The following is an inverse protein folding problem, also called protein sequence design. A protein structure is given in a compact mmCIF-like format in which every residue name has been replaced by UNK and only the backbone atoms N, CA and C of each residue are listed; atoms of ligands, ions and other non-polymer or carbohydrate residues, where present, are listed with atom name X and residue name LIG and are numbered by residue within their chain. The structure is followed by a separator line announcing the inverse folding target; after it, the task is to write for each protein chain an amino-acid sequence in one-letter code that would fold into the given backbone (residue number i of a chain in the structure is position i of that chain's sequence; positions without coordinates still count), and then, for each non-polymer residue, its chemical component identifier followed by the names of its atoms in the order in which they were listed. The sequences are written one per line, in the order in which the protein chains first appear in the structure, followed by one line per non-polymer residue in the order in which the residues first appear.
data_IF_571338612326
#
_entry.id   IF_571338612326
#
_cell.length_a   1.000
_cell.length_b   1.000
_cell.length_c   1.000
_cell.angle_alpha   90.00
_cell.angle_beta   90.00
_cell.angle_gamma   90.00
#
_symmetry.space_group_name_H-M   'P 1'
#
loop_
_entity.id
_entity.type
_entity.pdbx_description
1 polymer ?
#
# COMPACT_ATOMS: atom_id res chain seq x y z
N UNK A 1 51.26 18.72 3.29
CA UNK A 1 50.14 19.57 4.49
C UNK A 1 49.38 19.78 3.98
N UNK A 2 49.05 20.77 3.46
CA UNK A 2 47.65 21.66 2.59
C UNK A 2 47.24 21.04 1.56
N UNK A 3 48.34 20.28 0.68
CA UNK A 3 47.45 19.82 -0.07
C UNK A 3 46.75 17.91 -0.09
N UNK A 4 47.44 17.34 1.31
CA UNK A 4 46.53 16.04 1.79
C UNK A 4 45.08 16.63 2.19
N UNK A 5 45.10 17.54 2.80
CA UNK A 5 43.99 17.95 4.26
C UNK A 5 43.02 18.30 3.08
N UNK A 6 43.08 19.01 1.75
CA UNK A 6 42.42 19.61 0.37
C UNK A 6 41.53 18.33 -0.05
N UNK A 7 42.67 17.10 -0.69
CA UNK A 7 42.01 15.66 -0.68
C UNK A 7 40.64 14.88 0.46
N UNK A 8 41.37 15.28 1.82
CA UNK A 8 40.45 14.43 2.61
C UNK A 8 39.32 15.09 3.09
N UNK A 9 39.27 16.38 2.60
CA UNK A 9 38.08 17.42 2.39
C UNK A 9 36.91 17.07 1.15
N UNK A 10 37.70 16.89 0.13
CA UNK A 10 36.94 17.08 -1.10
C UNK A 10 36.32 15.27 -0.92
N UNK A 11 36.96 14.83 -0.18
CA UNK A 11 36.31 12.64 -0.17
C UNK A 11 35.33 13.03 0.63
N UNK A 12 35.08 13.77 1.56
CA UNK A 12 33.82 14.16 3.11
C UNK A 12 33.15 14.68 2.46
N UNK A 13 32.91 15.45 0.92
CA UNK A 13 32.03 16.24 0.73
C UNK A 13 31.72 15.09 -0.47
N UNK A 14 32.23 14.33 -0.93
CA UNK A 14 31.44 13.07 -1.95
C UNK A 14 30.93 11.99 -1.36
N UNK A 15 31.43 12.06 -0.02
CA UNK A 15 30.29 11.32 0.61
C UNK A 15 28.84 11.64 1.39
N UNK A 16 28.56 12.68 1.43
CA UNK A 16 28.10 13.51 2.06
C UNK A 16 26.72 13.85 1.32
N UNK A 17 26.53 13.66 0.56
CA UNK A 17 25.46 13.46 -0.97
C UNK A 17 24.80 12.29 -1.01
N UNK A 18 24.99 11.25 -0.27
CA UNK A 18 24.16 9.79 0.51
C UNK A 18 23.10 10.34 0.97
N UNK A 19 21.82 10.72 0.02
CA UNK A 19 20.57 10.01 1.04
C UNK A 19 19.90 10.87 1.99
N UNK A 20 19.61 12.40 1.85
CA UNK A 20 17.77 12.41 2.34
C UNK A 20 16.93 11.36 1.32
N UNK A 21 16.92 9.88 1.80
CA UNK A 21 15.72 9.32 1.32
C UNK A 21 14.49 9.89 1.58
N UNK A 22 14.45 10.95 0.77
CA UNK A 22 12.69 11.70 1.31
C UNK A 22 11.78 10.06 0.98
N UNK A 23 11.73 9.85 2.54
CA UNK A 23 10.43 9.20 2.31
C UNK A 23 9.13 8.96 1.56
N UNK A 24 9.55 8.70 0.59
CA UNK A 24 8.82 8.82 -0.96
C UNK A 24 7.20 9.15 -1.14
N UNK A 25 7.20 10.07 -1.28
CA UNK A 25 5.29 9.91 -0.87
C UNK A 25 4.67 9.04 -2.04
N UNK A 26 4.18 7.51 -1.18
CA UNK A 26 3.64 6.86 -1.71
C UNK A 26 1.26 7.08 -1.98
N UNK A 27 0.97 6.39 -2.71
CA UNK A 27 -0.17 6.10 -3.09
C UNK A 27 -0.60 5.04 -2.30
N UNK A 28 -1.13 5.37 -1.34
CA UNK A 28 -1.41 3.96 -0.64
C UNK A 28 -3.19 3.38 -1.29
N UNK A 29 -3.11 2.35 -1.41
CA UNK A 29 -3.68 1.64 -1.40
C UNK A 29 -3.65 0.16 -0.84
N UNK A 30 -5.47 0.54 -0.43
CA UNK A 30 -5.85 -1.50 0.52
C UNK A 30 -6.26 -2.26 -0.45
N UNK A 31 -6.47 -3.54 0.29
CA UNK A 31 -7.06 -4.61 -0.23
C UNK A 31 -7.85 -5.17 1.03
N UNK A 32 -8.90 -5.86 0.93
CA UNK A 32 -9.75 -6.58 1.62
C UNK A 32 -10.33 -7.74 0.93
N UNK A 33 -9.21 -8.70 1.54
CA UNK A 33 -9.56 -10.43 0.59
C UNK A 33 -9.80 -11.45 1.67
N UNK A 34 -10.30 -12.16 1.23
CA UNK A 34 -10.37 -13.36 2.33
C UNK A 34 -8.66 -14.33 2.07
N UNK A 35 -8.34 -14.17 2.95
CA UNK A 35 -6.36 -14.83 2.50
C UNK A 35 -7.15 -16.10 3.60
N UNK A 36 -7.57 -15.95 4.09
CA UNK A 36 -7.84 -17.58 5.41
C UNK A 36 -9.61 -18.04 5.19
N UNK A 37 -9.27 -19.16 5.29
CA UNK A 37 -11.00 -19.91 5.95
C UNK A 37 -11.79 -20.33 4.26
N UNK A 38 -13.08 -20.25 4.41
CA UNK A 38 -13.64 -21.26 3.42
C UNK A 38 -13.06 -20.74 1.46
N UNK A 39 -12.90 -18.96 1.74
CA UNK A 39 -12.43 -18.66 0.46
C UNK A 39 -10.83 -18.11 -0.03
N UNK A 40 -10.30 -18.78 0.54
CA UNK A 40 -8.76 -18.52 0.56
C UNK A 40 -8.05 -18.56 -0.64
N UNK A 41 -8.48 -19.26 -1.47
CA UNK A 41 -8.27 -19.98 -2.65
C UNK A 41 -8.39 -18.89 -3.85
N UNK A 42 -9.93 -18.25 -3.22
CA UNK A 42 -10.13 -16.91 -4.26
C UNK A 42 -9.58 -15.32 -3.67
N UNK A 43 -9.43 -15.40 -2.33
CA UNK A 43 -8.59 -14.64 -1.86
C UNK A 43 -7.07 -14.03 -2.33
N UNK A 44 -6.45 -15.36 -2.08
CA UNK A 44 -4.82 -15.46 -2.63
C UNK A 44 -5.13 -14.83 -4.27
N UNK A 45 -6.12 -15.49 -4.78
CA UNK A 45 -5.69 -15.30 -6.17
C UNK A 45 -5.54 -13.71 -6.62
N UNK A 46 -7.26 -13.36 -5.83
CA UNK A 46 -7.12 -11.75 -5.89
C UNK A 46 -5.94 -10.63 -5.58
N UNK A 47 -5.13 -11.58 -4.28
CA UNK A 47 -4.00 -10.86 -3.60
C UNK A 47 -2.99 -10.76 -4.81
N UNK A 48 -2.65 -11.99 -5.45
CA UNK A 48 -2.02 -12.27 -6.62
C UNK A 48 -2.09 -10.81 -7.67
N UNK A 49 -3.12 -11.16 -7.96
CA UNK A 49 -3.85 -10.31 -9.67
C UNK A 49 -3.35 -8.78 -9.18
N UNK A 50 -3.52 -8.13 -7.71
CA UNK A 50 -3.54 -6.94 -7.32
C UNK A 50 -1.79 -6.79 -7.44
N UNK A 51 -1.13 -7.61 -6.18
CA UNK A 51 0.14 -7.66 -6.50
C UNK A 51 0.84 -7.46 -7.61
N UNK A 52 0.79 -8.17 -8.58
CA UNK A 52 0.84 -8.08 -9.95
C UNK A 52 0.97 -7.13 -10.58
N UNK A 53 -0.46 -6.00 -10.73
CA UNK A 53 -1.02 -5.17 -11.41
C UNK A 53 -0.09 -3.70 -10.86
N UNK A 54 -0.04 -3.78 -8.99
CA UNK A 54 0.90 -3.09 -8.32
C UNK A 54 2.47 -2.70 -9.27
N UNK A 55 2.67 -3.87 -8.87
CA UNK A 55 4.04 -4.28 -9.59
C UNK A 55 4.63 -3.68 -11.46
N UNK A 56 3.43 -4.09 -12.03
CA UNK A 56 3.08 -3.78 -13.18
C UNK A 56 3.31 -1.67 -13.64
N UNK A 57 2.62 -1.29 -12.66
CA UNK A 57 2.18 -0.28 -12.44
C UNK A 57 3.73 0.51 -11.97
N UNK A 58 4.10 0.17 -10.46
CA UNK A 58 5.38 0.62 -10.36
C UNK A 58 6.60 0.78 -11.30
N UNK A 59 6.96 -0.59 -12.04
CA UNK A 59 8.08 -0.45 -12.89
C UNK A 59 7.61 0.37 -14.25
N UNK A 60 6.44 0.86 -14.14
CA UNK A 60 6.59 2.24 -15.45
C UNK A 60 6.37 3.44 -14.50
N UNK A 61 7.02 3.44 -13.67
CA UNK A 61 7.24 4.99 -12.90
C UNK A 61 6.00 5.10 -11.72
N UNK A 62 4.98 4.38 -11.32
CA UNK A 62 4.37 4.82 -10.80
C UNK A 62 2.67 5.62 -11.21
N UNK A 63 2.04 6.01 -10.40
CA UNK A 63 1.05 6.92 -10.73
C UNK A 63 1.55 8.43 -10.58
N UNK A 64 1.62 9.35 -11.62
CA UNK A 64 1.94 10.90 -11.18
C UNK A 64 3.13 11.02 -10.61
N UNK A 65 4.43 9.94 -10.68
CA UNK A 65 5.81 10.09 -10.31
C UNK A 65 5.63 9.16 -9.01
N UNK A 66 4.35 8.75 -8.55
CA UNK A 66 4.71 7.92 -7.02
C UNK A 66 4.79 6.41 -7.18
N UNK A 67 5.12 6.08 -6.49
CA UNK A 67 4.80 4.51 -6.10
C UNK A 67 3.74 4.12 -5.36
N UNK A 68 3.24 3.18 -5.69
CA UNK A 68 1.69 2.35 -5.06
C UNK A 68 2.26 1.55 -4.05
N UNK A 69 1.81 1.89 -3.08
CA UNK A 69 2.39 1.06 -1.74
C UNK A 69 1.08 0.33 -1.52
N UNK A 70 0.50 -1.25 -1.62
CA UNK A 70 -0.52 -1.72 -1.23
C UNK A 70 -0.59 -2.36 0.06
N UNK A 71 -1.33 -1.81 0.92
CA UNK A 71 -1.48 -2.67 2.17
C UNK A 71 -2.62 -3.59 2.12
N UNK A 72 -2.55 -4.38 2.42
CA UNK A 72 -4.03 -6.25 2.63
C UNK A 72 -3.99 -6.55 3.56
N UNK A 73 -5.68 -7.05 3.97
CA UNK A 73 -5.73 -7.53 5.39
C UNK A 73 -6.78 -8.71 4.75
N UNK A 74 -6.73 -9.63 6.11
CA UNK A 74 -7.56 -10.86 5.68
C UNK A 74 -8.66 -10.78 6.80
N UNK A 75 -10.43 -10.33 5.59
CA UNK A 75 -11.30 -10.62 6.00
C UNK A 75 -11.99 -11.89 6.57
N UNK A 76 -11.23 -13.48 6.23
CA UNK A 76 -11.80 -14.58 6.20
C UNK A 76 -13.15 -14.87 5.61
N UNK A 77 -13.32 -13.61 4.90
CA UNK A 77 -14.82 -13.65 4.46
C UNK A 77 -15.94 -13.18 5.31
N UNK A 78 -15.64 -12.63 6.34
CA UNK A 78 -16.46 -12.50 7.38
C UNK A 78 -16.42 -10.66 7.57
N UNK A 79 -18.37 -10.46 7.73
CA UNK A 79 -18.12 -9.15 7.99
C UNK A 79 -18.31 -8.28 9.15
N UNK A 80 -17.99 -8.91 10.32
CA UNK A 80 -17.32 -8.19 11.57
C UNK A 80 -16.27 -8.01 11.59
N UNK A 81 -14.84 -8.66 10.91
CA UNK A 81 -13.85 -8.90 10.78
C UNK A 81 -13.22 -7.82 9.54
N UNK A 82 -14.10 -7.63 8.22
CA UNK A 82 -13.91 -6.72 7.43
C UNK A 82 -13.61 -5.17 8.14
N UNK A 83 -14.97 -4.80 8.72
CA UNK A 83 -15.38 -3.75 9.45
C UNK A 83 -14.22 -3.33 10.32
N UNK A 84 -13.69 -3.66 11.21
CA UNK A 84 -12.55 -3.46 11.87
C UNK A 84 -11.39 -3.24 10.85
N UNK A 85 -10.97 -3.83 9.89
CA UNK A 85 -9.75 -3.83 9.45
C UNK A 85 -10.20 -2.55 8.00
N UNK A 86 -11.55 -2.42 7.84
CA UNK A 86 -11.49 -1.33 6.67
C UNK A 86 -11.28 -0.26 7.59
N UNK A 87 -11.35 0.04 8.75
CA UNK A 87 -11.56 1.69 9.84
C UNK A 87 -9.72 1.07 9.74
N UNK A 88 -8.81 -0.07 10.22
CA UNK A 88 -7.23 -0.12 10.33
C UNK A 88 -6.47 0.75 8.90
N UNK A 89 -6.96 0.36 7.05
CA UNK A 89 -7.07 0.96 6.28
C UNK A 89 -7.00 2.31 6.35
N UNK A 90 -7.99 2.87 6.59
CA UNK A 90 -8.34 4.13 6.50
C UNK A 90 -7.53 4.71 7.20
N UNK A 91 -7.83 4.81 8.77
CA UNK A 91 -7.54 5.84 9.90
C UNK A 91 -6.01 5.50 10.75
N UNK A 92 -5.66 4.35 10.21
CA UNK A 92 -4.10 3.92 10.54
C UNK A 92 -3.07 4.18 9.30
N UNK A 93 -3.54 3.05 8.35
CA UNK A 93 -2.67 3.10 6.95
C UNK A 93 -2.72 4.33 6.14
N UNK A 94 -3.72 5.15 6.09
CA UNK A 94 -3.95 6.11 5.35
C UNK A 94 -4.05 5.93 4.02
N UNK A 95 -5.12 4.77 3.20
CA UNK A 95 -4.51 4.47 2.17
C UNK A 95 -6.09 5.47 1.65
N UNK A 96 -5.91 5.88 0.43
CA UNK A 96 -6.57 6.43 -0.37
C UNK A 96 -7.65 5.68 -1.23
N UNK A 97 -7.45 4.68 -1.59
CA UNK A 97 -8.77 4.03 -1.88
C UNK A 97 -8.79 2.16 -1.88
N UNK A 98 -9.54 1.76 -2.05
CA UNK A 98 -9.50 -0.14 -1.18
C UNK A 98 -9.93 -0.86 -2.55
N UNK A 99 -9.51 -1.87 -2.88
CA UNK A 99 -9.80 -2.65 -4.10
C UNK A 99 -10.71 -3.52 -2.81
N UNK A 100 -11.30 -4.08 -3.43
CA UNK A 100 -12.08 -5.47 -2.52
C UNK A 100 -13.28 -6.02 -2.96
N UNK A 101 -14.09 -6.81 -1.96
CA UNK A 101 -15.25 -7.46 -2.39
C UNK A 101 -15.68 -9.06 -3.11
N UNK A 102 -14.69 -9.54 -2.94
CA UNK A 102 -14.58 -10.91 -3.69
C UNK A 102 -15.93 -11.81 -3.22
N UNK A 103 -16.27 -11.20 -2.23
CA UNK A 103 -17.44 -11.55 -1.32
C UNK A 103 -18.44 -10.24 -0.82
N UNK A 104 -19.74 -10.78 -1.57
CA UNK A 104 -20.71 -9.87 -1.12
C UNK A 104 -20.66 -9.50 0.58
N UNK A 105 -20.89 -10.61 1.62
CA UNK A 105 -21.40 -9.93 2.71
C UNK A 105 -19.91 -8.88 3.44
N UNK A 106 -18.93 -9.29 3.36
CA UNK A 106 -17.91 -8.02 4.08
C UNK A 106 -17.90 -6.73 3.01
N UNK A 107 -18.34 -7.24 1.36
CA UNK A 107 -18.53 -5.71 1.04
C UNK A 107 -19.37 -4.71 1.42
N UNK A 108 -20.44 -5.63 1.79
CA UNK A 108 -21.97 -4.73 1.98
C UNK A 108 -21.80 -4.33 3.15
N UNK A 109 -21.34 -4.76 4.25
CA UNK A 109 -20.60 -4.31 5.48
C UNK A 109 -19.74 -3.09 5.15
N UNK A 110 -18.89 -3.04 4.75
CA UNK A 110 -17.65 -2.32 4.67
C UNK A 110 -18.05 -0.86 3.90
N UNK A 111 -18.49 -0.92 3.10
CA UNK A 111 -19.41 -0.25 1.41
C UNK A 111 -19.85 1.41 2.71
N UNK A 112 -20.60 1.14 3.62
CA UNK A 112 -21.10 2.42 4.31
C UNK A 112 -19.83 3.43 4.96
N UNK A 113 -18.91 2.12 5.37
CA UNK A 113 -17.88 3.12 5.94
C UNK A 113 -16.95 3.61 5.07
N UNK A 114 -16.57 2.81 4.10
CA UNK A 114 -15.96 3.63 2.74
C UNK A 114 -16.45 4.89 2.27
N UNK A 115 -17.72 5.26 2.29
CA UNK A 115 -18.83 6.22 2.11
C UNK A 115 -18.81 7.51 2.87
N UNK A 116 -18.25 6.70 4.34
CA UNK A 116 -18.05 8.06 4.97
C UNK A 116 -17.13 8.45 5.27
N UNK A 117 -15.90 7.81 4.86
CA UNK A 117 -14.68 8.26 4.44
C UNK A 117 -14.08 9.04 3.63
N UNK A 118 -14.73 8.81 2.27
CA UNK A 118 -14.74 9.16 1.28
C UNK A 118 -13.66 8.64 0.42
N UNK A 119 -13.86 7.22 0.60
CA UNK A 119 -12.51 5.85 0.24
C UNK A 119 -13.41 5.44 -1.30
N UNK A 120 -12.82 5.80 -2.08
CA UNK A 120 -13.48 5.15 -3.21
C UNK A 120 -13.34 3.29 -2.90
N UNK A 121 -13.94 2.60 -2.95
CA UNK A 121 -14.13 1.16 -3.04
C UNK A 121 -14.58 0.44 -4.01
N UNK A 122 -13.43 -0.34 -4.87
CA UNK A 122 -13.80 -0.28 -6.39
C UNK A 122 -13.61 -2.39 -6.54
#
# INVERSE_FOLDING_TARGET
MKRTVMLILALVLVFGAVGAASAADTIRIGLLAPLTGYAAADGLAVLQSVKLAVDQVNAKGGVLGKQIELFYEDDAGEAKEAIGLARKLVQMDKVVAVVGGSYSMPTRAVAPLFQEFEIPLV
#
